data_IF_254064577163
#
_entry.id   IF_254064577163
#
_cell.length_a   1.000
_cell.length_b   1.000
_cell.length_c   1.000
_cell.angle_alpha   90.00
_cell.angle_beta   90.00
_cell.angle_gamma   90.00
#
_symmetry.space_group_name_H-M   'P 1'
#
loop_
_entity.id
_entity.type
_entity.pdbx_description
1 polymer ?
#
# COMPACT_ATOMS: atom_id res chain seq x y z
N UNK A 1 -26.83 4.59 -29.88
CA UNK A 1 -26.77 4.61 -28.53
C UNK A 1 -25.77 3.56 -28.13
N UNK A 2 -24.01 4.59 -28.07
CA UNK A 2 -23.18 3.75 -27.09
C UNK A 2 -23.02 3.06 -26.15
N UNK A 3 -22.75 1.93 -25.59
CA UNK A 3 -22.08 1.47 -24.66
C UNK A 3 -20.53 1.58 -24.84
N UNK A 4 -20.07 2.83 -23.93
CA UNK A 4 -19.16 3.04 -23.95
C UNK A 4 -18.29 1.84 -23.19
N UNK A 5 -17.77 0.97 -23.79
CA UNK A 5 -16.39 0.07 -23.37
C UNK A 5 -15.42 0.99 -22.12
N UNK A 6 -15.72 0.28 -20.57
CA UNK A 6 -14.74 0.80 -20.08
C UNK A 6 -13.44 0.51 -20.33
N UNK A 7 -12.09 0.66 -21.59
CA UNK A 7 -11.12 0.06 -21.64
C UNK A 7 -10.39 -0.50 -20.17
N UNK A 8 -10.26 -1.98 -20.35
CA UNK A 8 -9.66 -2.21 -18.89
C UNK A 8 -7.93 -1.85 -18.32
N UNK A 9 -8.64 -1.39 -17.30
CA UNK A 9 -7.28 -0.49 -16.29
C UNK A 9 -6.33 -1.78 -16.19
N UNK A 10 -5.42 -1.42 -16.59
CA UNK A 10 -4.70 -2.50 -16.35
C UNK A 10 -4.10 -2.61 -14.40
N UNK A 11 -4.73 -3.20 -14.10
CA UNK A 11 -4.69 -3.35 -11.96
C UNK A 11 -3.63 -4.44 -12.35
N UNK A 12 -2.35 -4.33 -11.42
CA UNK A 12 -1.52 -5.34 -11.12
C UNK A 12 -1.93 -5.19 -9.51
N UNK A 13 -1.48 -6.16 -8.87
CA UNK A 13 -1.27 -6.99 -7.36
C UNK A 13 0.02 -6.85 -7.40
N UNK A 14 0.96 -6.37 -6.21
CA UNK A 14 1.94 -6.66 -5.94
C UNK A 14 1.42 -7.13 -3.99
N UNK A 15 2.51 -8.50 -3.78
CA UNK A 15 2.60 -8.76 -2.38
C UNK A 15 4.12 -8.22 -1.97
N UNK A 16 3.93 -8.08 -0.86
CA UNK A 16 5.29 -7.84 -0.24
C UNK A 16 5.51 -8.99 0.74
N UNK A 17 6.73 -9.61 1.22
CA UNK A 17 6.47 -10.79 1.84
C UNK A 17 7.57 -10.15 2.99
N UNK A 18 8.69 -9.40 2.75
CA UNK A 18 9.74 -9.51 3.71
C UNK A 18 9.49 -8.31 3.99
N UNK A 19 10.24 -8.00 5.53
CA UNK A 19 9.92 -6.73 6.55
C UNK A 19 10.30 -5.81 6.04
N UNK A 20 9.15 -4.63 6.12
CA UNK A 20 9.46 -3.26 5.69
C UNK A 20 10.26 -2.56 6.52
N UNK A 21 11.79 -2.75 6.33
CA UNK A 21 12.55 -2.02 7.29
C UNK A 21 13.51 -1.37 6.32
N UNK A 22 14.97 -0.69 7.06
CA UNK A 22 15.55 0.29 6.50
C UNK A 22 16.73 -0.82 5.50
N UNK A 23 16.36 -1.70 5.85
CA UNK A 23 17.50 -2.87 5.47
C UNK A 23 17.02 -3.09 3.91
N UNK A 24 15.69 -3.52 4.05
CA UNK A 24 15.18 -3.85 2.53
C UNK A 24 14.28 -2.74 1.85
N UNK A 25 14.81 -1.68 2.38
CA UNK A 25 13.85 -0.18 1.57
C UNK A 25 14.22 0.49 0.32
N UNK A 26 15.93 0.00 0.31
CA UNK A 26 16.28 0.78 -0.96
C UNK A 26 15.79 -0.35 -2.33
N UNK A 27 15.38 -1.67 -1.73
CA UNK A 27 15.39 -2.57 -2.83
C UNK A 27 13.97 -3.04 -3.20
N UNK A 28 12.97 -2.70 -1.92
CA UNK A 28 11.61 -2.56 -2.15
C UNK A 28 11.12 -1.55 -2.46
N UNK A 29 11.31 0.07 -2.66
CA UNK A 29 11.56 1.09 -3.35
C UNK A 29 11.40 1.10 -4.97
N UNK A 30 12.82 0.26 -5.19
CA UNK A 30 12.96 0.19 -7.06
C UNK A 30 11.54 -0.55 -7.60
N UNK A 31 11.20 -1.92 -6.49
CA UNK A 31 9.89 -2.58 -6.95
C UNK A 31 8.74 -2.04 -7.12
N UNK A 32 8.64 -1.21 -6.25
CA UNK A 32 7.10 -0.39 -5.86
C UNK A 32 7.13 0.70 -7.49
N UNK A 33 8.18 1.30 -7.82
CA UNK A 33 8.14 1.88 -8.75
C UNK A 33 8.02 1.44 -9.63
N UNK A 34 8.74 0.68 -10.04
CA UNK A 34 8.86 -0.51 -11.13
C UNK A 34 7.06 -1.08 -11.57
N UNK A 35 6.94 -1.25 -10.49
CA UNK A 35 5.27 -2.05 -10.27
C UNK A 35 4.39 -0.93 -11.00
N UNK A 36 4.26 0.19 -10.08
CA UNK A 36 3.77 1.38 -10.33
C UNK A 36 4.10 1.94 -11.60
N UNK A 37 4.83 2.03 -12.08
CA UNK A 37 4.88 2.33 -13.93
C UNK A 37 4.58 1.82 -14.86
N UNK A 38 4.05 0.26 -14.42
CA UNK A 38 3.69 -1.07 -15.49
C UNK A 38 2.11 -0.72 -15.27
N UNK A 39 1.47 -0.13 -14.62
CA UNK A 39 0.04 -0.18 -14.26
C UNK A 39 -0.67 0.87 -13.67
N UNK A 40 -1.89 1.04 -14.03
CA UNK A 40 -2.95 2.37 -13.90
C UNK A 40 -3.24 2.10 -12.58
N UNK A 41 -3.73 0.76 -11.91
CA UNK A 41 -3.67 0.29 -10.53
C UNK A 41 -2.67 -0.56 -9.73
N UNK A 42 -2.28 -0.32 -8.69
CA UNK A 42 -1.21 -0.82 -7.87
C UNK A 42 -2.09 -1.23 -6.88
N UNK A 43 -2.65 -2.49 -6.74
CA UNK A 43 -2.61 -3.13 -5.46
C UNK A 43 -1.47 -3.48 -4.76
N UNK A 44 -1.49 -2.97 -3.48
CA UNK A 44 -0.30 -3.75 -2.39
C UNK A 44 -1.32 -4.82 -1.67
N UNK A 45 -0.74 -6.08 -1.38
CA UNK A 45 -0.79 -6.64 -0.64
C UNK A 45 0.17 -6.88 0.36
N UNK A 46 -0.10 -6.24 1.78
CA UNK A 46 1.00 -6.45 2.92
C UNK A 46 0.61 -7.57 3.96
N UNK A 47 -0.44 -8.48 3.66
CA UNK A 47 -0.65 -9.64 4.98
C UNK A 47 0.45 -10.50 5.28
N UNK A 48 1.65 -10.30 4.51
CA UNK A 48 2.88 -11.05 4.64
C UNK A 48 3.79 -10.46 5.85
N UNK A 49 3.68 -9.19 5.76
CA UNK A 49 4.85 -8.33 6.39
C UNK A 49 4.47 -8.75 7.81
N UNK A 50 5.65 -8.86 8.48
CA UNK A 50 5.73 -8.88 10.00
C UNK A 50 6.36 -8.16 10.56
N UNK A 51 7.28 -7.10 9.97
CA UNK A 51 7.75 -6.31 10.96
C UNK A 51 7.45 -4.54 9.89
N UNK A 52 7.31 -3.39 10.20
CA UNK A 52 7.62 -2.73 9.52
C UNK A 52 8.45 -1.42 10.15
N UNK A 53 9.23 -0.47 9.98
CA UNK A 53 9.33 0.95 10.57
C UNK A 53 9.37 1.98 9.41
N UNK A 54 9.95 3.10 9.98
CA UNK A 54 9.80 4.32 9.53
C UNK A 54 9.87 4.36 7.84
N UNK A 55 11.57 3.39 7.64
CA UNK A 55 11.28 3.91 6.54
C UNK A 55 11.07 2.47 5.33
N UNK A 56 10.27 1.46 5.75
CA UNK A 56 9.08 0.96 5.34
C UNK A 56 7.97 2.06 4.76
N UNK A 57 7.25 2.19 6.10
CA UNK A 57 5.87 3.79 5.89
C UNK A 57 6.43 4.36 5.18
N UNK A 58 7.35 5.25 4.98
CA UNK A 58 8.05 6.62 4.17
C UNK A 58 7.87 6.01 2.71
N UNK A 59 7.99 4.67 2.66
CA UNK A 59 7.43 4.35 1.20
C UNK A 59 6.21 4.09 0.82
N UNK A 60 5.05 3.71 1.60
CA UNK A 60 3.87 3.34 1.99
C UNK A 60 3.61 4.64 1.17
N UNK A 61 3.91 6.03 2.09
CA UNK A 61 3.43 6.98 1.48
C UNK A 61 4.08 7.73 0.16
N UNK A 62 5.21 7.67 0.04
CA UNK A 62 5.83 7.73 -1.47
C UNK A 62 5.20 7.47 -2.38
N UNK A 63 4.67 5.98 -2.55
CA UNK A 63 4.15 4.91 -3.35
C UNK A 63 2.68 5.78 -3.45
N UNK A 64 1.61 6.06 -2.62
CA UNK A 64 0.40 6.66 -2.76
C UNK A 64 0.54 8.36 -3.36
N UNK A 65 1.56 9.10 -2.76
CA UNK A 65 2.31 10.27 -3.41
C UNK A 65 2.04 10.52 -4.93
N UNK A 66 3.38 9.06 -5.12
CA UNK A 66 3.47 9.39 -6.97
C UNK A 66 2.76 8.56 -7.90
N UNK A 67 1.62 7.68 -7.57
CA UNK A 67 0.50 7.49 -7.67
C UNK A 67 -0.73 8.85 -8.29
N UNK A 68 -0.74 8.95 -7.04
CA UNK A 68 -1.73 10.80 -7.25
C UNK A 68 -1.19 11.13 -8.51
N UNK A 69 0.19 12.08 -8.17
CA UNK A 69 1.43 12.30 -8.80
C UNK A 69 1.02 12.38 -10.64
N UNK A 70 0.95 11.15 -11.17
CA UNK A 70 0.81 10.02 -12.41
C UNK A 70 -0.22 9.79 -12.80
N UNK A 71 -1.35 10.38 -12.09
CA UNK A 71 -2.90 10.19 -12.15
C UNK A 71 -3.49 9.01 -11.74
N UNK A 72 -2.85 7.95 -11.43
CA UNK A 72 -2.87 6.64 -11.41
C UNK A 72 -3.27 6.60 -9.43
N UNK A 73 -3.83 5.18 -9.56
CA UNK A 73 -4.01 4.34 -8.14
C UNK A 73 -3.31 3.50 -7.73
N UNK A 74 -2.58 3.62 -6.56
CA UNK A 74 -2.30 2.45 -5.26
C UNK A 74 -2.81 2.73 -4.00
N UNK A 75 -3.33 1.31 -3.75
CA UNK A 75 -3.67 1.34 -2.47
C UNK A 75 -3.39 0.18 -1.85
N UNK A 76 -3.83 -0.11 -0.43
CA UNK A 76 -3.17 -1.55 0.35
C UNK A 76 -4.85 -2.52 0.37
N UNK A 77 -4.53 -3.47 -0.06
CA UNK A 77 -5.82 -4.48 -0.42
C UNK A 77 -5.40 -5.72 1.00
N UNK A 78 -4.78 -5.51 1.58
CA UNK A 78 -4.73 -7.00 2.89
C UNK A 78 -3.30 -5.98 3.44
N UNK A 79 -3.94 -6.12 4.61
CA UNK A 79 -2.12 -5.62 5.93
C UNK A 79 -1.97 -6.52 6.99
N UNK A 80 -0.93 -6.64 7.52
CA UNK A 80 -0.93 -7.61 9.07
C UNK A 80 -1.01 -6.39 9.92
N UNK A 81 -1.07 -7.32 11.25
CA UNK A 81 -1.15 -6.35 12.15
C UNK A 81 -0.35 -5.18 12.81
N UNK A 82 0.90 -5.68 11.91
CA UNK A 82 2.30 -4.60 11.99
C UNK A 82 1.66 -2.54 11.39
N UNK A 83 1.40 -3.84 9.81
CA UNK A 83 1.10 -2.40 9.30
C UNK A 83 0.05 -1.66 9.74
N UNK A 84 -1.25 -2.40 10.37
CA UNK A 84 -2.38 -1.62 11.21
C UNK A 84 -1.94 -0.98 12.12
N UNK A 85 -1.08 -1.25 13.02
CA UNK A 85 -0.44 -0.61 14.00
C UNK A 85 0.27 0.78 13.81
N UNK A 86 1.15 0.80 12.77
CA UNK A 86 2.07 1.72 12.32
C UNK A 86 1.32 3.28 11.57
N UNK A 87 -0.01 2.73 10.81
CA UNK A 87 -0.63 2.90 10.54
C UNK A 87 -1.25 4.39 11.12
N UNK A 88 -1.87 3.37 12.73
CA UNK A 88 -2.78 4.23 13.43
C UNK A 88 -1.52 4.80 14.28
N UNK A 89 -0.56 4.29 14.59
CA UNK A 89 0.50 5.17 15.29
C UNK A 89 0.81 6.57 14.62
N UNK A 90 1.01 6.72 13.45
CA UNK A 90 0.98 7.81 12.86
C UNK A 90 -0.48 8.69 12.37
N UNK A 91 -1.50 8.26 12.94
CA UNK A 91 -2.76 8.75 12.44
C UNK A 91 -2.76 9.09 10.75
N UNK A 92 -2.20 7.93 10.23
CA UNK A 92 -2.84 7.95 8.71
C UNK A 92 -3.83 7.25 8.07
N UNK A 93 -4.67 6.65 8.56
CA UNK A 93 -5.67 5.79 8.26
C UNK A 93 -6.21 6.45 7.05
N UNK A 94 -7.01 7.44 7.92
CA UNK A 94 -7.73 7.95 6.22
C UNK A 94 -6.91 8.67 4.97
N UNK A 95 -5.35 8.69 5.24
CA UNK A 95 -4.62 8.72 4.33
C UNK A 95 -4.59 7.51 3.01
N UNK A 96 -4.79 6.55 3.94
CA UNK A 96 -4.34 5.46 3.42
C UNK A 96 -6.06 5.10 2.65
N UNK A 97 -6.93 5.49 3.07
CA UNK A 97 -8.21 5.44 1.98
C UNK A 97 -9.64 4.67 3.17
N UNK A 98 -9.39 4.59 4.40
CA UNK A 98 -9.92 3.84 5.78
C UNK A 98 -11.44 3.53 5.57
N UNK A 99 -12.15 2.89 6.60
CA UNK A 99 -12.20 2.68 7.76
C UNK A 99 -10.98 1.01 7.95
N UNK A 100 -9.56 1.35 8.34
CA UNK A 100 -8.64 0.26 9.07
C UNK A 100 -9.78 -0.48 10.54
N UNK A 101 -10.87 -0.84 10.03
CA UNK A 101 -11.30 -1.37 11.25
C UNK A 101 -10.57 -1.94 12.28
N UNK A 102 -9.90 -1.60 13.47
CA UNK A 102 -9.43 -2.05 15.00
C UNK A 102 -10.40 -3.08 15.12
N UNK A 103 -9.85 -4.39 15.02
CA UNK A 103 -10.50 -5.30 16.03
C UNK A 103 -10.92 -4.75 17.12
N UNK A 104 -12.57 -4.66 17.40
CA UNK A 104 -12.31 -4.65 18.91
C UNK A 104 -11.85 -5.34 20.38
N UNK A 105 -10.99 -4.29 21.13
CA UNK A 105 -9.81 -4.26 21.78
C UNK A 105 -10.24 -5.82 22.60
N UNK A 106 -8.92 -6.83 22.22
CA UNK A 106 -8.61 -7.93 23.39
C UNK A 106 -9.06 -7.10 24.45
N UNK A 107 -10.06 -6.72 25.59
CA UNK A 107 -9.69 -6.26 26.77
C UNK A 107 -8.33 -7.08 27.75
N UNK A 108 -7.38 -6.43 28.35
CA UNK A 108 -6.96 -7.25 29.09
C UNK A 108 -6.89 -5.66 30.24
#
# INVERSE_FOLDING_TARGET
MSKQSRAATSAQRLSIVEDMTIYHAADQKQILVEALAGCEELELDLSAVSEIDTAGFQLLVLIKREAARLGKRAGIVAHSPAVSEVVDFFNMAAHFGDPMLVPAQEAR
#
